data_IF_691524745868
#
_entry.id   IF_691524745868
#
_cell.length_a   1.000
_cell.length_b   1.000
_cell.length_c   1.000
_cell.angle_alpha   90.00
_cell.angle_beta   90.00
_cell.angle_gamma   90.00
#
_symmetry.space_group_name_H-M   'P 1'
#
loop_
_entity.id
_entity.type
_entity.pdbx_description
1 polymer ?
#
# COMPACT_ATOMS: atom_id res chain seq x y z
N UNK A 1 7.00 -17.50 -13.15
CA UNK A 1 8.03 -17.35 -12.20
C UNK A 1 8.20 -15.76 -12.47
N UNK A 2 8.65 -14.91 -11.81
CA UNK A 2 9.80 -13.65 -12.51
C UNK A 2 10.27 -14.02 -10.54
N UNK A 3 11.44 -13.87 -11.18
CA UNK A 3 12.34 -12.97 -9.79
C UNK A 3 12.48 -11.73 -9.96
N UNK A 4 11.84 -10.89 -9.20
CA UNK A 4 11.71 -9.26 -9.37
C UNK A 4 13.47 -9.18 -8.90
N UNK A 5 14.82 -9.21 -9.43
CA UNK A 5 15.95 -9.02 -9.06
C UNK A 5 15.48 -7.46 -9.53
N UNK A 6 15.08 -6.36 -8.63
CA UNK A 6 15.27 -5.05 -9.16
C UNK A 6 16.55 -4.24 -9.42
N UNK A 7 16.70 -3.37 -10.56
CA UNK A 7 17.77 -2.97 -11.12
C UNK A 7 18.10 -1.67 -10.13
N UNK A 8 19.25 -0.95 -10.25
CA UNK A 8 19.13 0.53 -9.66
C UNK A 8 18.25 1.45 -10.13
N UNK A 9 18.27 1.34 -11.12
CA UNK A 9 16.98 1.98 -11.78
C UNK A 9 15.44 1.65 -11.40
N UNK A 10 15.56 0.41 -11.38
CA UNK A 10 13.74 0.28 -10.68
C UNK A 10 13.60 0.88 -9.68
N UNK A 11 14.91 0.75 -8.59
CA UNK A 11 14.56 1.35 -7.07
C UNK A 11 14.35 3.02 -7.28
N UNK A 12 15.11 3.64 -8.23
CA UNK A 12 14.77 5.19 -8.66
C UNK A 12 13.16 5.37 -9.04
N UNK A 13 12.92 4.34 -9.63
CA UNK A 13 11.83 4.81 -9.93
C UNK A 13 10.82 4.57 -9.61
N UNK A 14 10.38 3.27 -8.68
CA UNK A 14 9.71 3.41 -7.24
C UNK A 14 9.98 4.44 -6.59
N UNK A 15 11.02 5.08 -5.91
CA UNK A 15 11.46 6.29 -5.41
C UNK A 15 10.53 7.45 -5.51
N UNK A 16 10.98 7.70 -6.74
CA UNK A 16 10.04 8.58 -7.85
C UNK A 16 8.20 8.26 -7.75
N UNK A 17 8.14 7.66 -8.00
CA UNK A 17 6.56 7.25 -7.81
C UNK A 17 5.97 7.32 -6.62
N UNK A 18 6.53 7.07 -5.63
CA UNK A 18 5.99 7.11 -4.39
C UNK A 18 6.06 8.53 -3.82
N UNK A 19 7.05 9.32 -4.53
CA UNK A 19 7.14 11.06 -3.95
C UNK A 19 6.18 11.45 -4.60
N UNK A 20 6.12 11.14 -6.53
CA UNK A 20 4.98 11.89 -7.33
C UNK A 20 3.22 11.42 -6.54
N UNK A 21 3.30 10.46 -6.16
CA UNK A 21 1.89 9.87 -5.60
C UNK A 21 2.06 10.40 -4.13
N UNK A 22 3.10 10.75 -3.08
CA UNK A 22 3.04 11.50 -1.80
C UNK A 22 2.69 13.12 -2.53
N UNK A 23 3.04 13.96 -3.40
CA UNK A 23 2.86 14.75 -3.65
C UNK A 23 1.27 15.05 -4.19
N UNK A 24 1.07 14.11 -4.97
CA UNK A 24 -0.52 14.50 -5.40
C UNK A 24 -1.57 13.90 -4.42
N UNK A 25 -1.08 12.89 -3.46
CA UNK A 25 -2.05 12.68 -2.48
C UNK A 25 -2.39 14.10 -1.69
N UNK A 26 -1.44 15.18 -1.71
CA UNK A 26 -1.91 16.08 -0.31
C UNK A 26 -1.57 17.16 -1.08
N UNK A 27 -1.80 17.48 -2.61
CA UNK A 27 -1.81 18.77 -3.56
C UNK A 27 -3.02 19.32 -2.41
N UNK A 28 -3.14 20.70 -2.11
CA UNK A 28 -4.16 21.42 -1.79
C UNK A 28 -4.87 21.77 -2.40
N UNK A 29 -4.79 22.04 -4.02
CA UNK A 29 -5.57 22.59 -4.86
C UNK A 29 -6.95 21.22 -4.55
N UNK A 30 -6.21 19.98 -5.12
CA UNK A 30 -6.84 18.95 -5.00
C UNK A 30 -7.58 18.48 -3.81
N UNK A 31 -7.02 19.04 -2.84
CA UNK A 31 -7.89 18.64 -1.35
C UNK A 31 -9.04 19.52 -1.35
N UNK A 32 -8.98 21.02 -1.52
CA UNK A 32 -10.12 22.03 -1.54
C UNK A 32 -11.20 22.02 -2.65
N UNK A 33 -10.31 21.20 -3.50
CA UNK A 33 -11.71 21.32 -4.35
C UNK A 33 -12.23 20.09 -3.79
N UNK A 34 -11.60 18.87 -3.77
CA UNK A 34 -12.42 17.48 -3.48
C UNK A 34 -13.60 18.09 -1.72
N UNK A 35 -13.12 18.94 -1.18
CA UNK A 35 -13.98 19.17 -0.07
C UNK A 35 -15.19 20.02 -0.37
N UNK A 36 -14.73 20.61 -1.53
CA UNK A 36 -15.95 21.85 -2.01
C UNK A 36 -16.74 20.99 -3.03
N UNK A 37 -16.93 20.31 -3.82
CA UNK A 37 -17.19 19.98 -4.55
C UNK A 37 -17.66 18.51 -4.22
N UNK A 38 -17.12 18.09 -3.22
CA UNK A 38 -17.82 16.32 -2.25
C UNK A 38 -17.99 15.28 -4.09
N UNK A 39 -17.66 15.98 -4.89
CA UNK A 39 -17.69 14.87 -6.64
C UNK A 39 -15.83 15.02 -7.39
N UNK A 40 -15.54 13.67 -7.65
CA UNK A 40 -14.44 13.65 -8.09
C UNK A 40 -14.60 13.99 -9.45
N UNK A 41 -13.69 15.22 -9.77
CA UNK A 41 -14.15 16.15 -11.08
C UNK A 41 -13.80 14.86 -12.58
N UNK A 42 -12.92 13.79 -12.13
CA UNK A 42 -12.56 13.18 -13.42
C UNK A 42 -13.51 12.01 -14.10
N UNK A 43 -14.33 12.04 -13.60
CA UNK A 43 -15.55 11.06 -14.42
C UNK A 43 -16.81 11.32 -14.13
N UNK A 44 -16.88 12.54 -14.21
CA UNK A 44 -18.70 13.15 -13.67
C UNK A 44 -19.45 13.12 -14.83
N UNK A 45 -19.08 13.04 -16.15
CA UNK A 45 -19.90 12.98 -17.15
C UNK A 45 -19.73 11.24 -17.77
N UNK A 46 -19.40 10.20 -17.29
CA UNK A 46 -19.18 8.87 -17.62
C UNK A 46 -20.02 8.15 -16.53
N UNK A 47 -20.23 8.65 -15.33
CA UNK A 47 -20.48 8.06 -14.07
C UNK A 47 -22.19 8.42 -14.10
N UNK A 48 -22.30 9.90 -14.44
CA UNK A 48 -24.14 10.44 -14.86
C UNK A 48 -24.71 9.44 -15.38
N UNK A 49 -24.39 9.08 -16.84
CA UNK A 49 -24.97 8.53 -18.29
C UNK A 49 -24.92 7.08 -18.15
N UNK A 50 -23.33 6.46 -17.27
CA UNK A 50 -23.55 4.86 -17.92
C UNK A 50 -23.34 4.04 -16.85
N UNK A 51 -22.95 4.68 -15.79
CA UNK A 51 -23.14 3.86 -14.46
C UNK A 51 -24.25 3.46 -13.86
N UNK A 52 -25.15 4.49 -13.61
CA UNK A 52 -26.15 4.38 -13.57
C UNK A 52 -27.01 3.11 -13.79
N UNK A 53 -26.42 2.57 -14.81
CA UNK A 53 -27.33 0.96 -15.04
C UNK A 53 -26.37 -0.11 -15.10
N UNK A 54 -24.85 -0.07 -14.05
CA UNK A 54 -23.88 -1.00 -13.06
C UNK A 54 -25.00 -0.96 -11.87
N UNK A 55 -25.37 -1.78 -11.40
CA UNK A 55 -26.14 -2.09 -9.83
C UNK A 55 -24.91 -2.44 -8.90
N UNK A 56 -24.96 -0.95 -7.68
CA UNK A 56 -24.04 -1.32 -6.58
C UNK A 56 -23.87 -2.59 -6.10
N UNK A 57 -25.04 -3.43 -5.79
CA UNK A 57 -24.41 -4.94 -5.56
C UNK A 57 -23.35 -5.65 -6.42
N UNK A 58 -23.70 -5.41 -8.28
CA UNK A 58 -22.22 -5.80 -9.19
C UNK A 58 -21.15 -4.97 -8.80
N UNK A 59 -21.09 -3.76 -8.53
CA UNK A 59 -19.69 -3.26 -8.35
C UNK A 59 -19.19 -3.89 -7.00
N UNK A 60 -19.95 -4.19 -5.90
CA UNK A 60 -19.95 -4.45 -4.92
C UNK A 60 -18.67 -6.01 -4.88
N UNK A 61 -20.04 -6.47 -5.70
CA UNK A 61 -19.75 -8.20 -5.86
C UNK A 61 -18.03 -8.37 -6.86
N UNK A 62 -18.44 -7.69 -7.62
CA UNK A 62 -16.67 -7.74 -8.61
C UNK A 62 -15.34 -7.06 -7.79
N UNK A 63 -15.52 -6.28 -7.08
CA UNK A 63 -14.85 -5.80 -6.41
C UNK A 63 -14.12 -6.45 -4.89
N UNK A 64 -15.39 -7.12 -4.38
CA UNK A 64 -14.98 -8.80 -3.42
C UNK A 64 -14.42 -9.51 -3.92
N UNK A 65 -14.72 -10.06 -5.41
CA UNK A 65 -14.18 -11.12 -5.52
C UNK A 65 -12.88 -10.43 -6.33
N UNK A 66 -12.44 -9.62 -6.64
CA UNK A 66 -10.74 -9.09 -7.14
C UNK A 66 -10.11 -8.71 -5.50
N UNK A 67 -10.95 -8.19 -4.53
CA UNK A 67 -10.25 -8.69 -3.42
C UNK A 67 -9.68 -9.51 -2.49
N UNK A 68 -10.47 -10.34 -2.90
CA UNK A 68 -10.57 -11.96 -2.54
C UNK A 68 -8.79 -12.28 -3.03
N UNK A 69 -9.53 -12.82 -4.25
CA UNK A 69 -8.26 -12.70 -5.32
C UNK A 69 -7.00 -12.39 -5.20
N UNK A 70 -7.14 -10.62 -4.60
CA UNK A 70 -5.58 -10.14 -4.19
C UNK A 70 -4.86 -11.07 -3.23
N UNK A 71 -5.84 -11.12 -1.94
CA UNK A 71 -5.39 -11.80 -0.85
C UNK A 71 -5.42 -13.39 -0.96
N UNK A 72 -5.58 -13.94 -1.69
CA UNK A 72 -5.49 -15.60 -1.62
C UNK A 72 -4.53 -15.66 -3.11
N UNK A 73 -3.97 -14.55 -3.68
CA UNK A 73 -2.83 -14.77 -4.57
C UNK A 73 -2.09 -14.09 -4.63
N UNK A 74 -1.41 -13.76 -3.14
CA UNK A 74 -0.35 -12.59 -2.76
C UNK A 74 0.59 -14.03 -2.50
N UNK A 75 1.51 -14.11 -3.66
CA UNK A 75 3.09 -14.50 -3.80
C UNK A 75 3.39 -14.30 -2.88
N UNK A 76 3.45 -14.58 -1.26
CA UNK A 76 4.23 -13.89 -0.34
C UNK A 76 5.26 -14.39 -0.27
N UNK A 77 6.32 -13.68 -1.53
CA UNK A 77 7.24 -13.95 -1.38
C UNK A 77 8.59 -12.38 -1.47
N UNK A 78 9.06 -12.57 -0.89
CA UNK A 78 10.45 -11.86 -0.22
C UNK A 78 11.14 -12.64 0.39
N UNK A 79 12.19 -13.69 -0.55
CA UNK A 79 13.96 -14.29 0.33
C UNK A 79 14.17 -13.01 1.31
N UNK A 80 14.31 -13.43 2.31
CA UNK A 80 14.71 -12.29 3.64
C UNK A 80 16.38 -12.27 3.50
N UNK A 81 16.62 -13.00 2.32
CA UNK A 81 18.23 -12.81 2.23
C UNK A 81 18.51 -12.00 1.21
N UNK A 82 17.34 -11.47 -0.28
CA UNK A 82 18.25 -11.11 -1.31
C UNK A 82 17.21 -9.34 -1.05
N UNK A 83 16.72 -8.70 0.35
CA UNK A 83 16.20 -7.59 0.08
C UNK A 83 16.99 -6.49 0.11
N UNK A 84 17.43 -5.73 -0.82
CA UNK A 84 18.18 -4.17 -0.74
C UNK A 84 17.11 -3.18 0.28
N UNK A 85 17.71 -2.75 1.36
CA UNK A 85 17.44 -2.30 2.35
C UNK A 85 16.31 -1.13 2.24
N UNK A 86 16.92 -0.31 0.75
CA UNK A 86 15.80 0.53 0.12
C UNK A 86 14.73 0.13 -0.36
N UNK A 87 14.55 -1.26 -0.60
CA UNK A 87 13.31 -1.94 -1.30
C UNK A 87 11.86 -2.14 -0.22
N UNK A 88 12.84 -2.42 1.11
CA UNK A 88 12.20 -2.76 1.91
C UNK A 88 11.38 -1.62 2.49
N UNK A 89 12.39 -0.09 2.61
CA UNK A 89 11.41 1.25 2.51
C UNK A 89 10.76 1.60 1.78
N UNK A 90 10.49 1.07 0.55
CA UNK A 90 9.94 1.84 -0.10
C UNK A 90 8.30 0.72 -0.35
N UNK A 91 8.59 -0.19 -0.09
CA UNK A 91 7.72 -1.53 0.59
C UNK A 91 6.85 -0.61 1.74
N UNK A 92 7.64 -0.44 3.15
CA UNK A 92 6.83 0.62 4.24
C UNK A 92 6.15 0.93 4.09
N UNK A 93 6.94 2.35 2.99
CA UNK A 93 6.58 3.79 2.76
C UNK A 93 4.37 3.91 1.71
N UNK A 94 4.75 2.23 0.89
CA UNK A 94 3.53 2.14 0.06
C UNK A 94 2.53 1.33 1.09
N UNK A 95 2.67 0.89 1.82
CA UNK A 95 2.17 0.00 2.73
C UNK A 95 1.22 1.32 3.30
N UNK A 96 1.81 1.78 3.84
CA UNK A 96 1.52 2.95 4.41
C UNK A 96 0.50 3.87 3.95
N UNK A 97 0.66 3.75 2.20
CA UNK A 97 0.07 5.04 1.56
C UNK A 97 -1.52 4.31 1.51
N UNK A 98 -1.25 2.62 0.93
CA UNK A 98 -2.18 2.05 1.08
C UNK A 98 -3.23 2.37 2.48
N UNK A 99 -2.93 1.65 3.41
CA UNK A 99 -3.51 1.65 4.52
C UNK A 99 -4.26 3.31 4.77
N UNK A 100 -3.76 4.06 4.48
CA UNK A 100 -4.04 5.71 4.92
C UNK A 100 -4.80 6.18 4.04
N UNK A 101 -4.86 5.46 2.68
CA UNK A 101 -5.55 5.76 1.22
C UNK A 101 -7.30 5.03 1.39
N UNK A 102 -6.92 3.64 2.12
CA UNK A 102 -7.96 3.05 2.35
C UNK A 102 -9.11 3.99 3.19
N UNK A 103 -8.57 4.65 4.19
CA UNK A 103 -9.10 5.21 5.58
C UNK A 103 -9.92 6.31 5.36
N UNK A 104 -8.92 7.62 4.02
CA UNK A 104 -8.48 9.00 3.94
C UNK A 104 -8.69 8.68 2.68
N UNK A 105 -9.65 10.05 2.25
CA UNK A 105 -9.52 10.30 0.54
C UNK A 105 -7.91 10.92 0.03
N UNK A 106 -7.35 11.97 0.93
CA UNK A 106 -6.28 12.57 0.95
C UNK A 106 -5.38 12.67 2.11
N UNK A 107 -4.59 13.16 1.62
CA UNK A 107 -3.49 13.49 2.65
C UNK A 107 -3.26 14.37 3.49
N UNK A 108 -3.24 15.20 4.58
CA UNK A 108 -2.76 15.69 5.18
C UNK A 108 -1.79 16.64 5.07
N UNK A 109 -1.42 17.32 5.27
CA UNK A 109 -0.10 18.18 5.22
C UNK A 109 1.25 17.38 6.22
N UNK A 110 0.52 16.64 7.86
CA UNK A 110 1.13 16.27 8.51
C UNK A 110 1.58 14.70 8.00
N UNK A 111 0.97 13.93 7.45
CA UNK A 111 0.44 12.91 7.11
C UNK A 111 1.36 12.73 5.83
N UNK A 112 1.39 13.66 5.02
CA UNK A 112 2.19 13.56 3.56
C UNK A 112 3.99 14.09 4.07
N UNK A 113 4.30 14.44 5.10
CA UNK A 113 5.10 14.63 5.42
C UNK A 113 5.83 13.40 5.69
N UNK A 114 4.71 12.82 6.88
CA UNK A 114 5.36 11.54 7.99
C UNK A 114 5.70 10.25 6.95
N UNK A 115 4.82 10.08 5.56
CA UNK A 115 4.80 9.19 4.36
C UNK A 115 6.48 9.85 4.08
N UNK A 116 6.40 11.06 3.73
CA UNK A 116 8.20 11.00 2.74
C UNK A 116 9.22 11.44 3.84
N UNK A 117 9.21 11.39 5.37
CA UNK A 117 10.24 11.51 6.10
C UNK A 117 10.53 9.38 6.18
N UNK A 118 9.11 9.03 6.22
CA UNK A 118 9.57 7.54 5.85
C UNK A 118 10.52 7.07 4.35
N UNK A 119 10.28 8.05 3.63
CA UNK A 119 11.31 7.34 2.52
C UNK A 119 12.94 8.02 2.66
N UNK A 120 13.22 9.40 3.11
CA UNK A 120 14.18 9.86 3.49
C UNK A 120 14.98 9.43 4.79
N UNK A 121 14.60 8.94 5.16
CA UNK A 121 15.32 8.08 6.57
C UNK A 121 16.18 7.33 6.13
N UNK A 122 17.45 7.55 5.97
CA UNK A 122 18.86 6.93 4.89
C UNK A 122 18.88 6.34 6.37
N UNK A 123 19.30 4.69 6.01
CA UNK A 123 19.33 3.89 6.69
C UNK A 123 20.82 3.83 7.63
N UNK A 124 20.41 4.84 8.76
CA UNK A 124 21.61 4.75 9.94
C UNK A 124 21.74 3.31 10.22
N UNK A 125 23.24 2.94 9.93
CA UNK A 125 23.49 1.71 10.16
C UNK A 125 23.51 1.67 11.43
N UNK A 126 22.40 0.59 11.92
CA UNK A 126 21.86 0.02 13.54
C UNK A 126 23.73 -0.51 13.80
N UNK A 127 24.16 0.22 14.57
CA UNK A 127 25.38 -0.24 15.20
C UNK A 127 25.00 -1.59 15.99
N UNK A 128 25.71 -2.60 15.43
CA UNK A 128 25.15 -3.97 15.49
C UNK A 128 26.09 -4.01 17.23
N UNK A 129 26.22 -3.71 18.12
CA UNK A 129 26.53 -3.84 19.08
C UNK A 129 26.68 -5.36 19.66
N UNK A 130 27.30 -5.76 19.04
CA UNK A 130 27.41 -7.37 19.04
C UNK A 130 28.27 -7.89 20.59
N UNK A 131 27.25 -7.58 21.43
CA UNK A 131 27.87 -8.66 22.95
C UNK A 131 27.20 -10.09 22.94
N UNK A 132 28.59 -10.57 22.73
CA UNK A 132 28.39 -12.22 23.07
C UNK A 132 28.72 -11.96 24.40
N UNK A 133 27.36 -12.45 25.28
CA UNK A 133 27.49 -13.78 26.26
C UNK A 133 26.59 -14.67 26.19
N UNK A 134 27.21 -15.85 26.33
CA UNK A 134 26.43 -17.25 26.02
C UNK A 134 26.17 -17.97 27.24
N UNK A 135 24.81 -18.29 27.26
CA UNK A 135 24.31 -19.40 28.08
C UNK A 135 23.38 -19.98 27.65
N UNK A 136 23.23 -21.20 27.77
CA UNK A 136 23.09 -22.33 26.58
C UNK A 136 22.03 -23.13 27.33
N UNK A 137 20.48 -22.92 27.25
CA UNK A 137 19.52 -23.24 28.01
C UNK A 137 18.61 -24.26 26.96
N UNK A 138 18.84 -25.20 26.90
CA UNK A 138 17.75 -26.33 25.93
C UNK A 138 16.52 -26.42 27.00
N UNK A 139 15.42 -26.08 26.37
CA UNK A 139 14.48 -25.97 26.85
C UNK A 139 13.35 -26.41 25.03
N UNK A 140 13.09 -27.39 25.09
CA UNK A 140 11.94 -27.79 24.37
C UNK A 140 10.54 -27.50 24.04
N UNK A 141 10.89 -26.02 23.15
CA UNK A 141 9.40 -25.54 22.88
C UNK A 141 8.77 -25.79 21.49
N UNK A 142 7.48 -26.58 21.54
CA UNK A 142 7.10 -26.82 19.88
C UNK A 142 7.02 -25.64 19.49
N UNK A 143 7.34 -25.52 18.27
CA UNK A 143 7.26 -24.77 17.43
C UNK A 143 5.45 -24.51 16.98
N UNK A 144 5.04 -23.30 17.82
CA UNK A 144 3.98 -23.07 17.32
C UNK A 144 4.36 -22.71 15.66
N UNK A 145 3.43 -22.76 14.84
CA UNK A 145 3.06 -22.32 13.47
C UNK A 145 2.84 -21.01 13.51
N UNK A 146 3.78 -19.97 13.86
CA UNK A 146 3.10 -18.65 13.36
C UNK A 146 3.03 -18.46 12.07
N UNK A 147 1.32 -18.32 12.19
CA UNK A 147 1.00 -17.69 10.51
C UNK A 147 1.91 -17.17 9.86
N UNK A 148 2.45 -17.78 8.74
CA UNK A 148 3.37 -17.58 8.28
C UNK A 148 2.61 -16.55 6.90
N UNK A 149 2.07 -15.32 7.63
CA UNK A 149 1.86 -14.29 6.89
C UNK A 149 2.65 -13.53 6.14
N UNK A 150 2.90 -13.79 4.97
CA UNK A 150 4.30 -12.87 4.05
C UNK A 150 3.88 -11.71 4.21
N UNK A 151 4.79 -11.04 3.90
CA UNK A 151 4.43 -9.64 3.26
C UNK A 151 4.26 -8.85 2.30
N UNK A 152 3.02 -8.70 1.85
CA UNK A 152 3.09 -8.41 0.32
C UNK A 152 3.61 -7.59 -0.65
N UNK A 153 4.29 -7.85 -1.51
CA UNK A 153 5.08 -7.74 -2.38
C UNK A 153 4.60 -6.06 -2.66
N UNK A 154 5.67 -5.08 -3.73
CA UNK A 154 5.46 -3.85 -3.63
C UNK A 154 4.85 -3.77 -5.17
N UNK A 155 4.00 -4.46 -6.08
CA UNK A 155 3.24 -5.00 -6.80
C UNK A 155 2.13 -5.26 -6.15
N UNK A 156 1.74 -6.02 -5.29
CA UNK A 156 0.91 -6.28 -4.71
C UNK A 156 -0.11 -5.12 -4.03
N UNK A 157 0.67 -4.40 -3.16
CA UNK A 157 0.59 -3.04 -2.33
C UNK A 157 0.13 -2.08 -3.73
N UNK A 158 0.22 -2.21 -4.97
CA UNK A 158 -0.14 -1.05 -5.78
C UNK A 158 -0.90 -1.41 -6.53
N UNK A 159 -1.10 -2.65 -6.97
CA UNK A 159 -2.63 -3.42 -7.23
C UNK A 159 -3.86 -2.92 -6.05
N UNK A 160 -3.59 -3.31 -4.64
CA UNK A 160 -4.41 -2.96 -3.70
C UNK A 160 -4.35 -1.06 -3.56
N UNK A 161 -3.64 -0.05 -4.00
CA UNK A 161 -4.06 1.25 -4.49
C UNK A 161 -4.77 1.26 -5.38
N UNK A 162 -4.70 0.68 -6.70
CA UNK A 162 -5.35 1.12 -7.40
C UNK A 162 -6.50 0.51 -7.55
N UNK A 163 -6.93 -0.41 -6.61
CA UNK A 163 -8.50 -1.07 -6.77
C UNK A 163 -9.29 -0.08 -5.23
N UNK A 164 -8.50 0.25 -4.40
CA UNK A 164 -8.80 1.54 -3.55
C UNK A 164 -9.23 2.88 -4.65
N UNK A 165 -8.54 3.32 -5.32
CA UNK A 165 -8.84 4.73 -5.84
C UNK A 165 -10.10 4.15 -7.09
N UNK A 166 -10.42 3.11 -7.88
CA UNK A 166 -11.67 2.91 -8.86
C UNK A 166 -12.41 2.60 -7.69
N UNK A 167 -12.79 2.18 -6.67
CA UNK A 167 -13.67 1.94 -5.82
C UNK A 167 -14.19 3.44 -5.56
N UNK A 168 -12.68 4.16 -4.95
CA UNK A 168 -13.50 5.76 -4.56
C UNK A 168 -13.30 6.47 -5.69
N UNK A 169 -12.93 6.50 -7.16
CA UNK A 169 -13.15 7.96 -7.73
C UNK A 169 -13.76 7.37 -8.66
N UNK A 170 -13.62 5.77 -9.33
CA UNK A 170 -14.55 5.66 -10.77
C UNK A 170 -15.78 4.94 -10.47
N UNK A 171 -16.04 4.28 -9.38
CA UNK A 171 -17.17 3.07 -9.31
C UNK A 171 -17.95 3.26 -8.03
N UNK A 172 -17.48 4.22 -7.35
CA UNK A 172 -18.06 4.06 -5.81
C UNK A 172 -18.40 5.37 -5.09
N UNK A 173 -18.52 5.86 -3.91
CA UNK A 173 -18.66 6.42 -3.29
C UNK A 173 -17.18 6.77 -2.55
N UNK A 174 -16.49 7.82 -2.21
CA UNK A 174 -15.64 9.09 -1.76
C UNK A 174 -15.15 8.30 -0.70
N UNK A 175 -16.10 7.77 0.16
CA UNK A 175 -16.14 7.55 1.79
C UNK A 175 -15.75 5.76 1.55
N UNK A 176 -16.09 4.97 0.37
CA UNK A 176 -16.57 3.52 0.32
C UNK A 176 -14.67 2.87 0.95
N UNK A 177 -14.65 1.94 1.71
CA UNK A 177 -13.33 1.50 2.31
C UNK A 177 -13.63 -0.01 1.98
N UNK A 178 -12.39 -0.79 2.11
CA UNK A 178 -12.28 -2.20 1.84
C UNK A 178 -12.01 -2.64 3.79
N UNK A 179 -12.93 -3.35 4.23
CA UNK A 179 -13.28 -3.98 5.23
C UNK A 179 -11.78 -4.85 5.67
N UNK A 180 -10.97 -4.98 6.30
CA UNK A 180 -10.22 -5.86 7.09
C UNK A 180 -8.64 -6.02 6.12
N UNK A 181 -7.97 -4.62 5.95
CA UNK A 181 -6.92 -4.25 5.68
C UNK A 181 -5.99 -4.38 6.23
N UNK A 182 -5.59 -5.54 6.45
CA UNK A 182 -4.25 -6.01 7.70
C UNK A 182 -3.54 -6.90 7.00
N UNK A 183 -2.32 -5.94 7.32
CA UNK A 183 -0.69 -6.71 6.05
C UNK A 183 0.33 -7.19 7.60
N UNK A 184 0.00 -6.81 8.39
CA UNK A 184 0.34 -7.85 9.57
C UNK A 184 -0.37 -8.84 10.35
#
# INVERSE_FOLDING_TARGET
>A
MNNDSYSSTDLILIKKFLQDLIVGLSDETYIQKLQNTRQPFMYENLMRSHLSMISDDLIDSVFSGLWSDIINNVEYFVPEDSVVDEFEIYRRAMTKIVLSFNELTYFSKNLANYCYMSLCTEISPQNSNHMHDSVSIKGSNTTSQTNIYGKPTFTSLLRYFILIYERKFIFGDIKSKFANLNFY
#
